data_IF_651954999911
#
_entry.id   IF_651954999911
#
_cell.length_a   1.000
_cell.length_b   1.000
_cell.length_c   1.000
_cell.angle_alpha   90.00
_cell.angle_beta   90.00
_cell.angle_gamma   90.00
#
_symmetry.space_group_name_H-M   'P 1'
#
loop_
_entity.id
_entity.type
_entity.pdbx_description
1 polymer ?
#
# COMPACT_ATOMS: atom_id res chain seq x y z
N UNK A 1 24.01 -22.83 33.09
CA UNK A 1 23.07 -21.16 33.35
C UNK A 1 23.44 -20.85 32.19
N UNK A 2 24.49 -20.28 31.59
CA UNK A 2 24.85 -19.99 30.48
C UNK A 2 24.09 -20.16 29.40
N UNK A 3 23.85 -21.22 28.80
CA UNK A 3 23.30 -21.72 27.73
C UNK A 3 21.42 -21.66 27.81
N UNK A 4 21.13 -21.39 29.16
CA UNK A 4 19.38 -20.80 29.35
C UNK A 4 19.43 -19.49 29.74
N UNK A 5 20.62 -19.00 29.38
CA UNK A 5 20.50 -17.33 29.40
C UNK A 5 20.50 -16.70 28.41
N UNK A 6 21.41 -17.56 27.32
CA UNK A 6 21.31 -17.53 25.95
C UNK A 6 20.00 -17.98 24.98
N UNK A 7 19.61 -18.86 25.41
CA UNK A 7 17.87 -18.89 24.90
C UNK A 7 17.00 -17.87 25.49
N UNK A 8 16.95 -17.39 26.61
CA UNK A 8 16.43 -16.28 26.98
C UNK A 8 16.22 -15.20 26.19
N UNK A 9 17.82 -14.67 25.76
CA UNK A 9 17.98 -13.68 24.89
C UNK A 9 17.05 -13.67 23.43
N UNK A 10 17.25 -15.01 23.48
CA UNK A 10 16.88 -15.08 21.82
C UNK A 10 15.64 -14.84 21.38
N UNK A 11 14.53 -15.55 22.62
CA UNK A 11 12.92 -15.43 22.75
C UNK A 11 12.68 -13.72 22.69
N UNK A 12 13.46 -13.26 23.18
CA UNK A 12 13.24 -11.61 23.70
C UNK A 12 13.56 -10.64 22.34
N UNK A 13 14.43 -11.38 21.60
CA UNK A 13 14.64 -10.64 20.28
C UNK A 13 13.97 -10.95 18.78
N UNK A 14 12.88 -12.10 19.46
CA UNK A 14 11.55 -12.45 18.08
C UNK A 14 10.24 -11.24 18.10
N UNK A 15 10.13 -10.62 19.53
CA UNK A 15 9.12 -9.24 19.93
C UNK A 15 9.59 -8.17 18.82
N UNK A 16 10.58 -7.89 18.08
CA UNK A 16 10.74 -6.59 17.40
C UNK A 16 10.68 -6.27 16.01
N UNK A 17 10.21 -7.69 15.83
CA UNK A 17 9.72 -7.50 14.30
C UNK A 17 8.45 -7.11 13.82
N UNK A 18 7.73 -6.62 14.67
CA UNK A 18 6.19 -5.97 14.33
C UNK A 18 6.28 -5.17 13.15
N UNK A 19 6.63 -5.26 11.65
CA UNK A 19 6.74 -4.46 11.04
C UNK A 19 5.21 -3.57 10.60
N UNK A 20 4.72 -3.15 11.81
CA UNK A 20 3.31 -2.40 11.31
C UNK A 20 3.23 -0.94 10.66
N UNK A 21 2.06 -1.41 9.82
CA UNK A 21 2.18 -0.21 8.93
C UNK A 21 2.48 1.28 9.45
N UNK A 22 3.32 2.19 8.87
CA UNK A 22 3.28 3.48 9.54
C UNK A 22 2.21 4.24 10.45
N UNK A 23 1.98 4.32 11.46
CA UNK A 23 0.99 4.97 12.26
C UNK A 23 1.48 6.28 12.40
N UNK A 24 0.23 7.40 11.55
CA UNK A 24 0.49 8.87 11.76
C UNK A 24 -0.38 9.08 10.02
N UNK A 25 -0.66 10.52 10.16
CA UNK A 25 -0.97 10.95 8.92
C UNK A 25 -0.38 10.79 7.53
N UNK A 26 -1.20 10.92 6.62
CA UNK A 26 -0.61 11.31 4.97
C UNK A 26 -0.38 12.96 4.99
N UNK A 27 0.40 13.35 4.84
CA UNK A 27 0.96 14.87 4.58
C UNK A 27 1.03 15.14 3.01
N UNK A 28 0.64 16.57 2.80
CA UNK A 28 0.62 17.04 1.04
C UNK A 28 2.07 17.07 1.03
N UNK A 29 2.28 16.35 -0.16
CA UNK A 29 3.72 16.04 -0.10
C UNK A 29 5.17 14.41 0.13
N UNK A 30 4.19 13.91 1.04
CA UNK A 30 4.24 12.33 1.54
C UNK A 30 4.27 11.59 -0.07
N UNK A 31 5.12 10.66 0.27
CA UNK A 31 5.61 9.91 -1.47
C UNK A 31 5.80 8.62 -0.47
N UNK A 32 5.14 6.99 -0.46
CA UNK A 32 5.21 6.25 -0.21
C UNK A 32 5.63 4.84 -1.37
N UNK A 33 6.70 4.36 -1.26
CA UNK A 33 7.22 3.54 -1.78
C UNK A 33 8.35 4.24 -2.86
N UNK A 34 8.73 3.61 -4.05
CA UNK A 34 9.73 4.40 -5.86
C UNK A 34 8.62 5.74 -5.91
N UNK A 35 9.95 6.78 -5.59
CA UNK A 35 9.37 8.07 -5.99
C UNK A 35 9.05 7.99 -8.23
N UNK A 36 7.94 8.46 -7.77
CA UNK A 36 7.99 8.29 -9.85
C UNK A 36 7.12 9.81 -9.85
N UNK A 37 7.49 10.59 -11.29
CA UNK A 37 6.73 11.59 -11.67
C UNK A 37 5.23 11.05 -12.28
N UNK A 38 4.44 12.03 -11.96
CA UNK A 38 2.91 12.49 -12.64
C UNK A 38 2.80 11.75 -13.59
N UNK A 39 4.03 12.15 -14.66
CA UNK A 39 3.76 12.21 -16.10
C UNK A 39 3.03 11.27 -16.44
N UNK A 40 2.27 11.30 -17.52
CA UNK A 40 1.49 10.32 -18.01
C UNK A 40 0.50 9.52 -16.96
N UNK A 41 0.46 9.71 -15.99
CA UNK A 41 -0.60 9.08 -15.09
C UNK A 41 -1.65 9.07 -15.89
N UNK A 42 -2.67 8.37 -15.71
CA UNK A 42 -4.27 8.28 -16.64
C UNK A 42 -5.32 8.05 -15.36
N UNK A 43 -6.26 8.87 -15.22
CA UNK A 43 -7.48 8.66 -14.05
C UNK A 43 -8.07 7.16 -14.61
N UNK A 44 -8.32 7.01 -13.13
CA UNK A 44 -8.57 5.44 -12.96
C UNK A 44 -9.99 5.20 -13.78
N UNK A 45 -10.94 6.02 -13.59
CA UNK A 45 -11.98 6.24 -14.77
C UNK A 45 -11.83 5.69 -16.49
N UNK A 46 -10.27 5.91 -16.63
CA UNK A 46 -10.68 5.82 -18.11
C UNK A 46 -9.49 4.52 -18.52
N UNK A 47 -9.31 3.61 -17.20
CA UNK A 47 -8.32 2.84 -17.47
C UNK A 47 -9.68 1.20 -17.81
N UNK A 48 -10.81 1.27 -16.98
CA UNK A 48 -11.89 0.27 -17.68
C UNK A 48 -12.07 0.03 -19.18
N UNK A 49 -12.01 1.02 -19.99
CA UNK A 49 -11.90 0.45 -21.41
C UNK A 49 -10.75 0.39 -22.21
N UNK A 50 -9.72 0.80 -21.15
CA UNK A 50 -8.47 -0.03 -21.79
C UNK A 50 -7.82 -1.39 -21.56
N UNK A 51 -8.86 -1.53 -20.15
CA UNK A 51 -8.46 -3.67 -19.75
C UNK A 51 -9.83 -4.24 -20.88
N UNK A 52 -10.55 -3.44 -21.08
CA UNK A 52 -11.45 -4.40 -22.12
C UNK A 52 -11.08 -4.73 -23.48
N UNK A 53 -9.45 -3.69 -24.11
CA UNK A 53 -9.33 -3.67 -25.33
C UNK A 53 -7.39 -5.17 -24.41
N UNK A 54 -6.61 -4.62 -23.40
CA UNK A 54 -5.70 -5.58 -22.99
C UNK A 54 -5.72 -6.14 -22.02
N UNK A 55 -5.59 -7.43 -21.43
CA UNK A 55 -6.14 -7.90 -20.25
C UNK A 55 -5.12 -7.52 -19.23
N UNK A 56 -3.71 -6.73 -20.00
CA UNK A 56 -2.70 -6.30 -18.94
C UNK A 56 -2.51 -5.04 -19.15
N UNK A 57 -2.37 -3.89 -18.57
CA UNK A 57 -2.04 -2.25 -18.70
C UNK A 57 -0.69 -1.78 -17.83
N UNK A 58 -0.27 -1.58 -18.62
CA UNK A 58 1.16 -1.07 -18.16
C UNK A 58 1.16 0.37 -17.81
N UNK A 59 0.96 1.19 -16.38
CA UNK A 59 1.19 2.49 -16.54
C UNK A 59 0.58 3.09 -15.17
N UNK A 60 1.07 4.39 -15.13
CA UNK A 60 0.82 4.91 -13.73
C UNK A 60 -0.94 5.20 -13.80
N UNK A 61 -1.52 5.34 -12.79
CA UNK A 61 -3.07 5.57 -12.72
C UNK A 61 -2.89 6.72 -10.95
N UNK A 62 -4.22 7.86 -11.50
CA UNK A 62 -4.58 8.74 -10.26
C UNK A 62 -5.76 8.42 -10.41
N UNK A 63 -5.87 8.59 -8.85
CA UNK A 63 -6.85 8.19 -8.50
C UNK A 63 -7.11 9.00 -7.26
N UNK A 64 -8.66 8.99 -6.20
CA UNK A 64 -8.88 9.23 -5.34
C UNK A 64 -8.83 8.24 -3.70
N UNK A 65 -8.11 8.24 -3.35
CA UNK A 65 -8.28 7.22 -1.61
C UNK A 65 -9.46 7.16 -0.91
N UNK A 66 -10.62 6.67 -0.91
CA UNK A 66 -11.98 6.55 -0.08
C UNK A 66 -11.06 5.82 1.38
N UNK A 67 -10.58 4.94 1.15
CA UNK A 67 -10.83 3.81 2.12
C UNK A 67 -9.03 2.64 2.39
N UNK A 68 -8.63 2.50 3.43
CA UNK A 68 -7.39 2.00 3.53
C UNK A 68 -7.86 0.50 4.70
N UNK A 69 -7.16 -0.44 4.25
CA UNK A 69 -7.52 -1.68 5.28
C UNK A 69 -5.75 -1.30 6.36
N UNK A 70 -6.29 -1.15 7.82
CA UNK A 70 -5.29 -1.48 8.44
C UNK A 70 -4.30 -2.25 8.56
N UNK A 71 -4.35 -3.13 8.13
CA UNK A 71 -3.91 -4.63 7.88
C UNK A 71 -2.51 -4.26 6.99
N UNK A 72 -1.20 -4.80 7.67
CA UNK A 72 0.09 -4.46 6.35
C UNK A 72 -0.64 -5.00 5.14
N UNK A 73 -0.44 -4.76 4.44
CA UNK A 73 -0.65 -4.87 2.64
C UNK A 73 -1.72 -5.48 2.09
N UNK A 74 -3.18 -5.47 2.76
CA UNK A 74 -4.20 -5.77 2.62
C UNK A 74 -4.51 -5.34 1.42
N UNK A 75 -5.31 -3.79 1.65
CA UNK A 75 -5.86 -3.52 0.13
C UNK A 75 -6.32 -1.99 0.21
N UNK A 76 -6.54 -1.41 -0.72
CA UNK A 76 -6.69 -0.03 -0.67
C UNK A 76 -8.23 0.49 -1.52
N UNK A 77 -8.85 1.13 -1.10
CA UNK A 77 -9.98 1.47 -2.32
C UNK A 77 -9.95 2.81 -2.43
N UNK A 78 -10.18 2.62 -4.19
CA UNK A 78 -9.88 3.80 -4.73
C UNK A 78 -11.26 4.37 -5.65
N UNK A 79 -11.62 5.44 -5.49
CA UNK A 79 -12.67 6.21 -6.13
C UNK A 79 -12.24 5.85 -8.01
N UNK A 80 -13.42 5.16 -8.45
CA UNK A 80 -13.26 5.38 -9.94
C UNK A 80 -14.27 5.93 -10.59
N UNK A 81 -15.66 6.45 -10.16
CA UNK A 81 -16.50 7.47 -10.39
C UNK A 81 -17.27 7.81 -9.06
N UNK A 82 -18.17 7.91 -9.13
CA UNK A 82 -19.53 8.31 -7.95
C UNK A 82 -19.86 7.15 -7.64
N UNK A 83 -20.37 6.43 -8.34
CA UNK A 83 -20.89 4.75 -7.58
C UNK A 83 -20.10 3.60 -7.68
N UNK A 84 -18.47 3.26 -8.18
CA UNK A 84 -17.99 2.96 -8.21
C UNK A 84 -16.50 3.01 -7.66
N UNK A 85 -15.98 1.78 -7.05
CA UNK A 85 -14.72 1.75 -7.04
C UNK A 85 -13.91 0.72 -6.79
N UNK A 86 -12.30 0.74 -6.72
CA UNK A 86 -11.34 -0.46 -7.19
C UNK A 86 -10.74 -0.78 -5.92
N UNK A 87 -10.12 -2.00 -5.79
CA UNK A 87 -9.40 -2.50 -4.96
C UNK A 87 -8.06 -2.46 -5.20
N UNK A 88 -7.20 -2.03 -4.88
CA UNK A 88 -5.67 -1.96 -4.84
C UNK A 88 -5.29 -3.01 -3.81
N UNK A 89 -4.14 -4.12 -4.58
CA UNK A 89 -3.48 -4.80 -3.85
C UNK A 89 -2.16 -4.68 -3.92
N UNK A 90 -0.67 -4.60 -3.15
CA UNK A 90 0.37 -3.73 -3.59
C UNK A 90 1.20 -5.30 -3.76
N UNK A 91 1.82 -5.41 -5.01
CA UNK A 91 2.42 -6.35 -5.64
C UNK A 91 3.30 -6.47 -4.46
N UNK A 92 3.97 -7.94 -4.23
CA UNK A 92 5.34 -8.29 -3.28
C UNK A 92 5.48 -7.76 -1.76
N UNK A 93 4.20 -7.03 -1.15
CA UNK A 93 4.07 -5.90 -0.05
C UNK A 93 5.28 -4.96 -0.12
N UNK A 94 5.10 -4.33 -1.45
CA UNK A 94 6.45 -3.68 -2.01
C UNK A 94 6.59 -1.94 -1.19
N UNK A 95 5.34 -1.43 -0.48
CA UNK A 95 5.73 -0.25 0.19
C UNK A 95 4.13 -0.74 1.24
N UNK A 96 3.91 0.34 2.33
CA UNK A 96 2.71 0.37 2.83
C UNK A 96 1.92 2.19 2.94
N UNK A 97 0.87 1.87 2.91
CA UNK A 97 0.28 3.68 3.09
C UNK A 97 -0.15 3.84 5.07
N UNK A 98 0.15 4.97 5.10
CA UNK A 98 -0.57 5.33 6.34
C UNK A 98 -1.80 4.91 6.73
N UNK A 99 -2.29 4.54 7.86
CA UNK A 99 -3.70 4.25 8.00
C UNK A 99 -4.46 5.15 8.59
N UNK A 100 -4.31 6.95 8.35
CA UNK A 100 -4.68 7.67 8.57
C UNK A 100 -4.67 8.89 7.58
N UNK A 101 -5.45 9.78 7.65
CA UNK A 101 -5.15 10.89 6.38
C UNK A 101 -5.68 12.21 7.25
#
# INVERSE_FOLDING_TARGET
MKRILFSVCFLLGVLMIQAQPPAGDANPGDSYGEKITPDGAVNLSDVQERLAKDEVIDGKIKAKVLDLCPKKGCWVKLQVNDSTTAMVKMKEYGFFLPVSA
#
